data_IF_053638941340
#
_entry.id   IF_053638941340
#
_cell.length_a   1.000
_cell.length_b   1.000
_cell.length_c   1.000
_cell.angle_alpha   90.00
_cell.angle_beta   90.00
_cell.angle_gamma   90.00
#
_symmetry.space_group_name_H-M   'P 1'
#
loop_
_entity.id
_entity.type
_entity.pdbx_description
1 polymer ?
#
# COMPACT_ATOMS: atom_id res chain seq x y z
N UNK A 1 -3.00 -11.67 -21.06
CA UNK A 1 -1.75 -11.08 -20.58
C UNK A 1 -1.24 -11.65 -19.67
N UNK A 2 0.44 -12.44 -20.22
CA UNK A 2 1.07 -13.42 -19.62
C UNK A 2 1.09 -13.25 -18.28
N UNK A 3 1.09 -14.23 -17.48
CA UNK A 3 0.99 -14.31 -15.94
C UNK A 3 2.65 -13.96 -15.50
N UNK A 4 3.63 -13.81 -16.19
CA UNK A 4 4.81 -13.10 -15.52
C UNK A 4 4.62 -11.02 -16.07
N UNK A 5 3.83 -11.35 -16.99
CA UNK A 5 3.21 -9.72 -17.27
C UNK A 5 2.46 -9.26 -15.85
N UNK A 6 1.65 -9.59 -15.83
CA UNK A 6 0.78 -9.51 -14.46
C UNK A 6 1.44 -9.49 -13.32
N UNK A 7 2.46 -10.30 -12.55
CA UNK A 7 2.98 -10.40 -11.78
C UNK A 7 4.06 -9.00 -11.91
N UNK A 8 4.45 -8.60 -12.31
CA UNK A 8 5.29 -6.90 -12.25
C UNK A 8 4.30 -5.70 -12.68
N UNK A 9 3.41 -5.93 -13.08
CA UNK A 9 2.25 -4.66 -12.92
C UNK A 9 2.14 -4.49 -11.56
N UNK A 10 1.62 -6.00 -10.94
CA UNK A 10 0.87 -6.36 -9.44
C UNK A 10 1.84 -5.45 -8.53
N UNK A 11 3.11 -5.63 -8.66
CA UNK A 11 4.58 -6.23 -7.63
C UNK A 11 4.36 -3.79 -8.12
N UNK A 12 4.80 -3.33 -9.26
CA UNK A 12 4.79 -2.43 -9.39
C UNK A 12 3.83 -1.21 -8.59
N UNK A 13 2.20 -1.84 -9.34
CA UNK A 13 1.27 -0.68 -7.86
C UNK A 13 1.63 -0.95 -6.81
N UNK A 14 1.95 -2.23 -5.97
CA UNK A 14 2.34 -1.88 -4.27
C UNK A 14 3.88 -1.10 -3.82
N UNK A 15 4.78 -1.03 -4.67
CA UNK A 15 5.61 -0.59 -4.62
C UNK A 15 5.80 1.04 -4.87
N UNK A 16 5.02 1.03 -5.33
CA UNK A 16 4.26 3.02 -5.97
C UNK A 16 3.67 3.22 -4.94
N UNK A 17 2.16 2.91 -4.53
CA UNK A 17 1.09 3.17 -3.46
C UNK A 17 2.05 3.12 -2.33
N UNK A 18 3.01 2.33 -1.99
CA UNK A 18 3.73 2.24 -0.61
C UNK A 18 4.50 3.28 -0.43
N UNK A 19 4.91 4.23 -1.22
CA UNK A 19 5.85 5.25 -0.99
C UNK A 19 5.15 6.27 -1.25
N UNK A 20 3.92 6.82 -2.50
CA UNK A 20 2.81 7.28 -2.08
C UNK A 20 2.11 7.46 -0.59
N UNK A 21 1.96 6.26 -0.11
CA UNK A 21 1.32 6.47 1.51
C UNK A 21 2.47 6.94 2.19
N UNK A 22 3.82 6.40 2.59
CA UNK A 22 4.70 6.71 3.05
C UNK A 22 5.07 8.54 3.01
N UNK A 23 4.60 9.04 1.68
CA UNK A 23 5.11 10.59 1.48
C UNK A 23 3.79 11.08 2.16
N UNK A 24 2.39 11.04 2.01
CA UNK A 24 1.42 11.20 2.67
C UNK A 24 1.40 11.13 4.01
N UNK A 25 1.90 10.06 4.76
CA UNK A 25 2.00 9.62 6.06
C UNK A 25 2.54 11.51 6.70
N UNK A 26 4.19 11.28 6.13
CA UNK A 26 4.91 12.56 5.79
C UNK A 26 4.26 14.28 6.40
N UNK A 27 3.46 13.89 5.03
CA UNK A 27 2.56 15.30 4.81
C UNK A 27 1.09 15.63 5.86
N UNK A 28 1.01 14.41 6.41
CA UNK A 28 -0.16 14.12 7.78
C UNK A 28 0.36 14.79 9.08
N UNK A 29 1.90 14.68 9.35
CA UNK A 29 2.73 14.99 10.32
C UNK A 29 3.15 16.42 10.09
N UNK A 30 3.14 17.05 9.48
CA UNK A 30 3.38 18.21 8.46
C UNK A 30 2.25 19.34 8.79
N UNK A 31 1.41 18.81 8.08
CA UNK A 31 -0.47 19.57 8.75
C UNK A 31 -0.54 19.93 9.96
N UNK A 32 -0.13 18.38 10.86
CA UNK A 32 -0.34 18.38 12.50
C UNK A 32 0.11 19.72 12.85
N UNK A 33 1.36 19.02 12.87
CA UNK A 33 2.76 20.20 13.59
C UNK A 33 2.18 21.82 13.30
N UNK A 34 1.84 22.44 12.21
CA UNK A 34 1.11 23.19 11.57
C UNK A 34 -0.10 23.78 12.45
N UNK A 35 -1.06 23.19 12.44
CA UNK A 35 -2.38 23.17 13.13
C UNK A 35 -1.96 23.54 14.05
N UNK A 36 -1.14 23.29 15.09
CA UNK A 36 -0.93 23.17 16.28
C UNK A 36 -0.11 24.32 16.97
N UNK A 37 0.91 24.35 15.78
CA UNK A 37 1.91 26.19 15.69
C UNK A 37 0.33 27.25 15.23
N UNK A 38 -0.13 27.03 14.57
CA UNK A 38 -1.39 28.16 14.31
C UNK A 38 -2.29 28.68 15.43
N UNK A 39 -2.61 27.13 16.33
CA UNK A 39 -3.28 26.97 17.51
C UNK A 39 -2.41 27.97 18.52
N UNK A 40 -1.96 28.14 18.73
CA UNK A 40 -0.64 29.40 19.40
C UNK A 40 -0.94 30.22 19.17
N UNK A 41 -1.07 30.74 18.14
CA UNK A 41 -0.64 32.41 17.90
C UNK A 41 -2.13 32.62 16.88
N UNK A 42 -2.35 32.06 16.03
CA UNK A 42 -3.44 32.22 15.20
C UNK A 42 -4.68 32.39 15.61
N UNK A 43 -5.42 33.03 14.99
CA UNK A 43 -6.98 33.64 14.53
C UNK A 43 -7.46 32.41 14.11
N UNK A 44 -9.17 32.63 14.65
CA UNK A 44 -9.98 31.69 14.21
C UNK A 44 -9.93 31.07 13.10
N UNK A 45 -9.99 31.91 11.27
CA UNK A 45 -9.63 31.69 10.43
C UNK A 45 -8.63 30.98 10.05
N UNK A 46 -7.55 31.77 10.70
CA UNK A 46 -6.06 30.31 10.04
C UNK A 46 -6.24 29.21 10.61
N UNK A 47 -6.66 29.15 12.13
CA UNK A 47 -7.03 27.51 12.75
C UNK A 47 -7.90 27.16 11.74
N UNK A 48 -8.83 27.09 11.66
CA UNK A 48 -9.83 26.59 10.51
C UNK A 48 -9.53 26.24 9.61
N UNK A 49 -8.64 26.95 8.65
CA UNK A 49 -7.64 26.60 7.36
C UNK A 49 -6.98 25.61 8.02
N UNK A 50 -6.05 25.32 8.64
CA UNK A 50 -4.90 24.46 8.77
C UNK A 50 -5.65 23.24 9.60
N UNK A 51 -7.14 23.53 9.86
CA UNK A 51 -7.98 22.13 10.57
C UNK A 51 -8.45 21.47 9.07
N UNK A 52 -8.62 22.40 8.37
CA UNK A 52 -9.15 21.79 6.49
C UNK A 52 -8.10 21.44 6.05
N UNK A 53 -6.77 21.37 6.30
CA UNK A 53 -5.74 21.03 5.38
C UNK A 53 -5.11 19.88 6.23
N UNK A 54 -5.36 19.58 7.46
CA UNK A 54 -4.96 18.12 8.07
C UNK A 54 -6.04 17.41 8.20
N UNK A 55 -7.28 17.82 7.91
CA UNK A 55 -8.70 16.92 7.14
C UNK A 55 -8.55 16.41 5.43
N UNK A 56 -8.23 17.02 4.88
CA UNK A 56 -7.60 16.62 3.50
C UNK A 56 -6.78 15.85 3.49
N UNK A 57 -5.93 16.38 4.09
CA UNK A 57 -4.74 15.19 4.18
C UNK A 57 -4.77 13.95 4.22
N UNK A 58 -5.58 13.79 5.74
CA UNK A 58 -6.07 12.40 5.98
C UNK A 58 -6.90 11.43 5.14
N UNK A 59 -7.85 12.37 4.86
CA UNK A 59 -8.70 11.75 3.84
C UNK A 59 -7.81 11.14 2.54
N UNK A 60 -6.67 11.47 2.07
CA UNK A 60 -6.05 11.41 1.30
C UNK A 60 -4.79 10.09 1.57
N UNK A 61 -4.70 10.34 3.06
CA UNK A 61 -4.03 9.38 2.95
C UNK A 61 -4.69 7.84 3.32
N UNK A 62 -6.00 7.66 4.17
CA UNK A 62 -6.80 6.77 4.37
C UNK A 62 -7.02 6.09 2.85
N UNK A 63 -7.64 6.96 1.55
CA UNK A 63 -7.56 6.14 0.59
C UNK A 63 -6.74 5.51 0.14
N UNK A 64 -5.49 6.17 -0.27
CA UNK A 64 -4.21 5.65 -0.36
C UNK A 64 -3.58 4.11 0.31
N UNK A 65 -4.13 4.25 1.91
CA UNK A 65 -4.00 3.21 2.75
C UNK A 65 -4.97 1.78 2.13
N UNK A 66 -6.39 2.35 1.77
CA UNK A 66 -7.16 0.99 1.02
C UNK A 66 -6.88 0.74 -0.76
N UNK A 67 -6.20 1.37 -0.97
CA UNK A 67 -5.90 1.22 -1.84
C UNK A 67 -4.53 0.26 -2.31
N UNK A 68 -3.44 0.56 -1.15
CA UNK A 68 -2.51 -0.42 -0.79
C UNK A 68 -2.65 -1.18 -0.44
N UNK A 69 -4.09 -1.51 0.52
CA UNK A 69 -4.27 -3.09 1.25
C UNK A 69 -4.76 -3.73 0.14
N UNK A 70 -5.50 -3.30 -0.97
CA UNK A 70 -6.08 -4.00 -2.46
C UNK A 70 -5.29 -4.22 -3.05
N UNK A 71 -4.31 -3.74 -3.75
CA UNK A 71 -3.18 -4.08 -4.16
C UNK A 71 -2.63 -5.23 -3.52
N UNK A 72 -2.34 -5.19 -2.37
CA UNK A 72 -1.32 -6.56 -1.12
C UNK A 72 -2.42 -7.44 -1.45
N UNK A 73 -3.99 -7.29 -1.18
CA UNK A 73 -4.63 -8.69 -1.31
C UNK A 73 -4.37 -9.25 -2.86
N UNK A 74 -4.80 -8.58 -4.03
CA UNK A 74 -4.66 -9.05 -5.29
C UNK A 74 -3.51 -9.41 -5.91
N UNK A 75 -1.90 -8.62 -4.97
CA UNK A 75 -0.75 -9.50 -5.20
C UNK A 75 -0.80 -10.90 -4.91
N UNK A 76 -0.84 -11.06 -3.60
CA UNK A 76 -0.94 -12.07 -2.72
C UNK A 76 -1.74 -13.14 -3.30
N UNK A 77 -3.18 -12.92 -3.69
CA UNK A 77 -3.97 -14.11 -4.25
C UNK A 77 -3.58 -14.38 -5.61
N UNK A 78 -2.88 -13.74 -6.43
CA UNK A 78 -2.34 -14.12 -7.84
C UNK A 78 -1.31 -14.93 -7.37
N UNK A 79 0.26 -14.35 -6.87
CA UNK A 79 1.14 -15.40 -6.37
C UNK A 79 0.69 -16.44 -5.73
N UNK A 80 -0.75 -16.70 -5.15
CA UNK A 80 -0.57 -18.27 -4.26
C UNK A 80 -1.68 -19.23 -5.80
N UNK A 81 -2.11 -18.44 -6.45
CA UNK A 81 -3.56 -18.98 -7.59
C UNK A 81 -2.51 -19.70 -8.43
N UNK A 82 -2.11 -18.40 -9.12
CA UNK A 82 -1.42 -18.44 -10.46
C UNK A 82 -0.02 -18.44 -10.68
N UNK A 83 0.65 -17.66 -9.85
CA UNK A 83 2.07 -18.66 -10.04
C UNK A 83 2.58 -19.46 -9.23
N UNK A 84 2.34 -19.43 -7.61
CA UNK A 84 2.84 -20.66 -7.20
C UNK A 84 2.86 -22.20 -8.18
N UNK A 85 2.10 -22.45 -8.74
CA UNK A 85 2.17 -23.93 -9.39
C UNK A 85 3.45 -23.62 -10.46
N UNK A 86 3.49 -22.92 -11.30
CA UNK A 86 4.38 -22.46 -12.08
C UNK A 86 5.93 -22.42 -11.40
N UNK A 87 5.90 -21.62 -10.32
CA UNK A 87 7.31 -22.27 -9.55
C UNK A 87 7.75 -23.08 -9.24
N UNK A 88 6.82 -23.43 -8.80
CA UNK A 88 6.99 -25.51 -8.36
C UNK A 88 7.43 -26.04 -9.41
N UNK A 89 7.06 -25.63 -10.83
CA UNK A 89 7.66 -26.93 -11.51
C UNK A 89 9.24 -26.72 -11.40
N UNK A 90 9.65 -28.54 -11.38
CA UNK A 90 10.97 -28.76 -11.47
C UNK A 90 11.69 -27.63 -12.39
N UNK A 91 11.00 -27.65 -13.71
CA UNK A 91 11.78 -27.04 -15.35
C UNK A 91 11.51 -25.52 -15.28
N UNK A 92 10.66 -24.71 -13.82
CA UNK A 92 10.41 -23.48 -14.26
C UNK A 92 11.99 -22.79 -14.06
N UNK A 93 11.67 -21.70 -15.35
CA UNK A 93 13.44 -20.64 -15.21
C UNK A 93 13.65 -19.91 -14.17
N UNK A 94 14.60 -19.75 -14.23
CA UNK A 94 15.60 -19.17 -12.41
C UNK A 94 14.80 -18.09 -12.32
N UNK A 95 14.77 -16.97 -13.19
CA UNK A 95 14.20 -15.85 -13.34
C UNK A 95 12.64 -15.72 -12.62
N UNK A 96 11.84 -16.95 -13.44
CA UNK A 96 10.36 -16.87 -12.31
C UNK A 96 10.66 -16.89 -11.19
N UNK A 97 11.45 -17.82 -10.65
CA UNK A 97 11.36 -18.28 -9.23
C UNK A 97 12.25 -16.64 -8.45
N UNK A 98 12.97 -15.72 -8.84
CA UNK A 98 13.18 -14.67 -8.51
C UNK A 98 12.19 -13.58 -8.35
N UNK A 99 11.56 -13.11 -9.58
CA UNK A 99 10.18 -12.37 -9.59
C UNK A 99 9.23 -13.01 -8.50
N UNK A 100 9.03 -13.92 -8.37
CA UNK A 100 8.40 -14.50 -7.24
C UNK A 100 8.54 -14.01 -5.81
N UNK A 101 9.87 -14.26 -5.38
CA UNK A 101 10.55 -13.95 -4.24
C UNK A 101 10.58 -12.27 -4.16
N UNK A 102 10.63 -11.64 -5.01
CA UNK A 102 10.44 -10.22 -5.17
C UNK A 102 9.76 -9.60 -4.82
N UNK A 103 8.40 -10.23 -5.21
CA UNK A 103 6.88 -9.94 -4.77
C UNK A 103 6.81 -10.42 -3.58
N UNK A 104 7.09 -11.25 -3.05
CA UNK A 104 6.98 -11.89 -1.22
C UNK A 104 7.67 -11.06 -0.43
N UNK A 105 9.10 -10.41 -1.13
CA UNK A 105 9.72 -9.11 -0.05
C UNK A 105 8.74 -7.97 -0.27
N UNK A 106 8.46 -7.73 -1.51
CA UNK A 106 7.39 -6.48 -1.43
C UNK A 106 6.39 -6.58 -0.20
N UNK A 107 5.73 -7.51 0.07
CA UNK A 107 4.72 -7.90 0.40
C UNK A 107 5.21 -8.01 2.02
N UNK A 108 6.25 -8.54 2.59
CA UNK A 108 7.27 -8.55 3.81
C UNK A 108 7.45 -7.42 4.31
N UNK A 109 8.50 -6.70 3.04
CA UNK A 109 8.77 -5.29 3.47
C UNK A 109 7.07 -4.11 3.93
N UNK A 110 5.88 -4.51 2.41
CA UNK A 110 4.54 -3.74 3.21
C UNK A 110 4.58 -3.98 4.76
N UNK A 111 4.34 -5.00 5.20
CA UNK A 111 4.10 -6.09 6.34
C UNK A 111 4.87 -4.80 7.67
N UNK A 112 6.37 -4.34 7.25
CA UNK A 112 7.36 -4.67 8.37
C UNK A 112 7.11 -2.49 8.30
N UNK A 113 7.06 -2.16 7.36
CA UNK A 113 7.12 -0.95 7.44
C UNK A 113 6.12 -0.27 7.71
N UNK A 114 4.58 -0.79 7.22
CA UNK A 114 3.17 -0.07 7.48
C UNK A 114 2.60 -0.96 8.28
N UNK A 115 2.77 -1.44 9.27
CA UNK A 115 2.03 -2.40 10.33
C UNK A 115 0.94 -2.03 10.25
N UNK A 116 0.65 -0.69 10.20
CA UNK A 116 -0.97 -0.11 10.35
C UNK A 116 -2.38 -0.36 9.20
N UNK A 117 -1.26 -0.67 8.22
CA UNK A 117 -2.06 -1.55 7.26
C UNK A 117 -2.61 -3.19 7.28
N UNK A 118 -3.90 -3.47 7.31
CA UNK A 118 -4.85 -4.37 7.64
C UNK A 118 -4.44 -5.13 6.78
N UNK A 119 -3.45 -5.76 6.01
CA UNK A 119 -3.34 -7.11 4.91
C UNK A 119 -2.53 -7.73 5.82
N UNK A 120 -3.37 -9.23 5.82
CA UNK A 120 -3.39 -9.76 6.26
C UNK A 120 -2.50 -11.56 4.97
N UNK A 121 -1.58 -11.76 4.48
CA UNK A 121 -1.12 -12.76 3.46
C UNK A 121 -1.61 -13.48 4.24
N UNK A 122 -1.84 -14.96 2.89
CA UNK A 122 -2.84 -16.10 3.08
C UNK A 122 -4.40 -16.15 3.59
N UNK A 123 -4.91 -15.25 3.60
CA UNK A 123 -6.61 -15.50 3.83
C UNK A 123 -7.23 -15.17 2.38
N UNK A 124 -7.98 -15.87 2.36
CA UNK A 124 -9.24 -16.19 0.86
C UNK A 124 -9.59 -14.71 1.12
N UNK A 125 -9.72 -13.69 -0.01
CA UNK A 125 -10.20 -12.56 -0.20
C UNK A 125 -11.93 -12.74 -0.07
N UNK A 126 -12.71 -13.08 1.06
CA UNK A 126 -13.55 -13.19 1.07
C UNK A 126 -14.30 -11.60 -0.12
N UNK A 127 -14.96 -12.08 -1.05
CA UNK A 127 -15.41 -10.84 -2.02
C UNK A 127 -16.21 -10.33 -1.50
N UNK A 128 -15.95 -8.34 -1.20
CA UNK A 128 -16.98 -7.71 -1.39
C UNK A 128 -18.37 -7.93 -2.09
N UNK A 129 -19.16 -8.63 -1.39
CA UNK A 129 -20.43 -8.83 -1.58
C UNK A 129 -21.38 -8.34 -0.69
N UNK A 130 -21.39 -7.01 -1.01
CA UNK A 130 -22.70 -6.20 -0.60
C UNK A 130 -22.41 -4.90 -0.77
#
# INVERSE_FOLDING_TARGET
MEPKQMLEIKKGSIVRTMKEYSLYKKELVEAQSKLESIKATGDEHEVKWAQNLVNETTAVLEDTKKRLTGFASDLDQFMREKMKPLVKDPSAPRMLKSMFLECKTAIEELTKTHPEIDFKSGQKTEAQLT
#
